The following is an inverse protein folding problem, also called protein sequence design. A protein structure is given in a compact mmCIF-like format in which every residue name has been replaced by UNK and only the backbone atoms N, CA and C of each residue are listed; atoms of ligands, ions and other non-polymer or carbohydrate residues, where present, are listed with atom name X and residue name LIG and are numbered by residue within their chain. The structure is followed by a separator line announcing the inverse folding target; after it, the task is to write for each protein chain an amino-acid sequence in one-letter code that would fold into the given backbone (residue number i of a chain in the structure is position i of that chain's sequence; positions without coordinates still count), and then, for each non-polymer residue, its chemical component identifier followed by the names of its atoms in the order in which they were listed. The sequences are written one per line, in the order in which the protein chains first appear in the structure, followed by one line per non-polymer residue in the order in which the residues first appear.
data_IF_278540436593
#
_entry.id   IF_278540436593
#
_cell.length_a   1.000
_cell.length_b   1.000
_cell.length_c   1.000
_cell.angle_alpha   90.00
_cell.angle_beta   90.00
_cell.angle_gamma   90.00
#
_symmetry.space_group_name_H-M   'P 1'
#
loop_
_entity.id
_entity.type
_entity.pdbx_description
1 polymer ?
#
# COMPACT_ATOMS: atom_id res chain seq x y z
N UNK A 1 -7.30 28.88 18.27
CA UNK A 1 -7.28 28.56 16.07
C UNK A 1 -6.89 27.13 15.79
N UNK A 2 -8.14 27.21 15.53
CA UNK A 2 -7.76 25.84 14.62
C UNK A 2 -7.38 25.81 12.98
N UNK A 3 -6.10 25.82 12.96
CA UNK A 3 -5.30 26.23 11.47
C UNK A 3 -5.81 24.80 10.86
N UNK A 4 -6.46 25.11 9.82
CA UNK A 4 -7.30 23.75 8.83
C UNK A 4 -6.06 23.44 8.52
N UNK A 5 -6.35 21.86 8.27
CA UNK A 5 -5.03 21.34 7.62
C UNK A 5 -4.70 21.38 6.28
N UNK A 6 -3.43 21.30 5.74
CA UNK A 6 -3.43 21.99 4.55
C UNK A 6 -4.11 20.78 3.50
N UNK A 7 -4.75 21.01 2.23
CA UNK A 7 -5.23 19.81 1.90
C UNK A 7 -4.84 19.99 0.54
N UNK A 8 -4.16 18.60 0.38
CA UNK A 8 -2.82 18.27 -0.75
C UNK A 8 -3.62 18.10 -1.73
N UNK A 9 -2.68 18.43 -3.25
CA UNK A 9 -2.75 18.08 -4.50
C UNK A 9 -3.24 16.50 -4.63
N UNK A 10 -4.20 16.39 -4.95
CA UNK A 10 -4.06 14.38 -5.08
C UNK A 10 -4.25 13.84 -6.22
N UNK A 11 -3.72 13.13 -7.18
CA UNK A 11 -4.31 12.71 -8.69
C UNK A 11 -3.86 11.09 -8.40
N UNK A 12 -5.19 10.18 -9.10
CA UNK A 12 -5.18 9.02 -8.60
C UNK A 12 -4.71 7.80 -10.26
N UNK A 13 -3.82 6.64 -10.09
CA UNK A 13 -3.24 6.51 -11.41
C UNK A 13 -4.22 4.83 -11.22
N UNK A 14 -5.39 4.43 -11.41
CA UNK A 14 -6.02 3.63 -11.28
C UNK A 14 -5.39 2.10 -12.63
N UNK A 15 -4.88 0.77 -11.79
CA UNK A 15 -4.56 -0.17 -12.82
C UNK A 15 -5.64 -1.60 -12.49
N UNK A 16 -6.54 -1.60 -14.44
CA UNK A 16 -7.66 -2.35 -14.15
C UNK A 16 -7.12 -3.95 -14.22
N UNK A 17 -5.54 -3.95 -14.16
CA UNK A 17 -4.92 -5.23 -13.96
C UNK A 17 -5.39 -5.88 -12.56
N UNK A 18 -4.89 -5.11 -11.44
CA UNK A 18 -4.97 -5.63 -10.30
C UNK A 18 -5.71 -5.01 -9.05
N UNK A 19 -6.63 -3.88 -9.48
CA UNK A 19 -7.64 -2.78 -8.87
C UNK A 19 -6.84 -1.94 -8.36
N UNK A 20 -5.52 -1.91 -8.15
CA UNK A 20 -4.76 -1.13 -7.63
C UNK A 20 -4.60 0.62 -7.88
N UNK A 21 -4.82 1.20 -6.89
CA UNK A 21 -4.98 3.04 -7.42
C UNK A 21 -3.71 3.06 -6.97
N UNK A 22 -2.38 4.15 -7.34
CA UNK A 22 -1.44 4.87 -7.04
C UNK A 22 -1.79 6.02 -6.58
N UNK A 23 -1.08 6.74 -6.15
CA UNK A 23 -1.50 7.99 -6.15
C UNK A 23 0.24 9.25 -6.51
N UNK A 24 -0.68 10.00 -6.89
CA UNK A 24 1.16 11.48 -6.90
C UNK A 24 0.07 12.35 -5.73
N UNK A 25 0.71 13.10 -4.60
CA UNK A 25 0.41 13.68 -3.85
C UNK A 25 0.89 14.60 -3.68
N UNK A 26 0.73 15.87 -4.39
CA UNK A 26 1.08 17.12 -4.55
C UNK A 26 1.23 18.01 -3.27
N UNK A 27 2.57 18.92 -2.73
CA UNK A 27 2.08 20.32 -1.86
C UNK A 27 1.28 21.57 -2.67
N UNK A 28 0.58 21.95 -2.03
CA UNK A 28 -0.60 23.44 -3.11
C UNK A 28 0.65 24.20 -3.17
N UNK A 29 1.83 24.37 -1.97
CA UNK A 29 2.51 25.63 -1.65
C UNK A 29 3.85 25.75 -2.27
N UNK A 30 4.29 24.28 -2.83
CA UNK A 30 5.21 24.02 -3.50
C UNK A 30 5.25 23.14 -4.85
N UNK A 31 6.57 22.55 -5.37
CA UNK A 31 6.62 21.68 -6.53
C UNK A 31 7.11 20.07 -6.02
N UNK A 32 6.27 19.92 -4.62
CA UNK A 32 7.36 18.73 -4.02
C UNK A 32 5.61 18.12 -3.85
N UNK A 33 6.30 16.43 -4.70
CA UNK A 33 5.43 15.25 -4.50
C UNK A 33 5.93 14.09 -3.96
N UNK A 34 4.68 13.48 -3.38
CA UNK A 34 4.93 11.88 -3.32
C UNK A 34 4.61 10.96 -3.93
N UNK A 35 4.91 9.64 -4.29
CA UNK A 35 4.15 8.84 -5.34
C UNK A 35 3.68 7.65 -4.16
N UNK A 36 2.52 7.02 -4.01
CA UNK A 36 2.30 6.01 -3.10
C UNK A 36 1.45 5.16 -4.21
N UNK A 37 2.10 3.79 -3.40
CA UNK A 37 1.62 2.35 -4.25
C UNK A 37 1.96 1.74 -5.91
N UNK A 38 3.02 2.41 -6.29
CA UNK A 38 3.16 2.26 -7.41
C UNK A 38 3.44 0.97 -8.05
N UNK A 39 2.70 0.71 -9.46
CA UNK A 39 2.57 -0.43 -9.90
C UNK A 39 3.75 -0.54 -11.43
N UNK A 40 4.15 -1.92 -11.25
CA UNK A 40 5.33 -2.67 -11.98
C UNK A 40 4.22 -3.58 -12.42
N UNK A 41 3.83 -3.51 -13.77
CA UNK A 41 2.75 -4.65 -14.40
C UNK A 41 3.79 -5.88 -14.81
N UNK A 42 2.67 -6.65 -14.95
CA UNK A 42 3.21 -8.31 -15.15
C UNK A 42 2.03 -9.31 -15.91
N UNK A 43 2.55 -9.60 -17.07
CA UNK A 43 2.01 -11.08 -17.35
C UNK A 43 2.75 -11.91 -16.98
N UNK A 44 2.04 -12.69 -15.80
CA UNK A 44 2.43 -13.48 -15.05
C UNK A 44 2.24 -14.82 -16.01
N UNK A 45 1.83 -15.25 -16.91
CA UNK A 45 1.83 -16.35 -17.62
C UNK A 45 2.93 -16.20 -19.04
N UNK A 46 3.10 -14.93 -18.59
CA UNK A 46 4.57 -14.49 -20.23
C UNK A 46 5.86 -14.66 -19.34
N UNK A 47 5.88 -14.59 -18.29
CA UNK A 47 6.67 -13.44 -17.76
C UNK A 47 7.56 -12.27 -17.71
N UNK A 48 6.58 -11.55 -18.78
CA UNK A 48 6.82 -9.97 -18.91
C UNK A 48 6.56 -9.72 -18.02
N UNK A 49 7.41 -8.58 -17.46
CA UNK A 49 7.52 -7.50 -17.11
C UNK A 49 7.04 -5.70 -17.78
N UNK A 50 6.44 -5.27 -17.52
CA UNK A 50 6.32 -3.41 -18.17
C UNK A 50 6.49 -2.58 -17.05
N UNK A 51 6.73 -1.35 -17.41
CA UNK A 51 6.61 -0.33 -16.75
C UNK A 51 5.66 0.75 -17.06
N UNK A 52 4.86 0.59 -17.90
CA UNK A 52 3.72 1.49 -18.38
C UNK A 52 2.58 2.18 -17.44
N UNK A 53 2.28 1.42 -15.92
CA UNK A 53 2.02 2.61 -14.97
C UNK A 53 3.04 3.14 -14.27
N UNK A 54 3.63 3.12 -14.29
CA UNK A 54 5.14 3.41 -13.91
C UNK A 54 5.63 4.95 -14.57
N UNK A 55 5.76 4.67 -16.00
CA UNK A 55 5.79 5.53 -17.34
C UNK A 55 4.56 6.08 -17.02
N UNK A 56 3.21 6.80 -16.98
CA UNK A 56 2.46 7.61 -16.65
C UNK A 56 2.60 8.35 -15.18
N UNK A 57 3.13 7.67 -14.35
CA UNK A 57 3.10 8.26 -13.28
C UNK A 57 4.47 9.59 -13.49
N UNK A 58 5.72 8.96 -13.97
CA UNK A 58 6.76 10.07 -13.97
C UNK A 58 6.45 10.98 -15.44
N UNK A 59 5.72 10.41 -16.34
CA UNK A 59 5.10 11.41 -17.27
C UNK A 59 4.34 12.43 -16.62
N UNK A 60 3.87 12.34 -15.14
CA UNK A 60 2.40 13.36 -14.56
C UNK A 60 3.77 14.01 -14.00
N UNK A 61 4.51 13.71 -13.19
CA UNK A 61 5.65 14.47 -12.09
C UNK A 61 6.27 15.48 -13.64
N UNK A 62 7.06 15.16 -14.24
CA UNK A 62 7.96 15.43 -15.36
C UNK A 62 6.95 16.38 -16.00
N UNK A 63 5.66 16.37 -16.59
CA UNK A 63 4.68 17.30 -17.19
C UNK A 63 4.53 18.43 -16.83
N UNK A 64 4.36 18.26 -15.14
CA UNK A 64 4.30 19.44 -14.16
C UNK A 64 5.66 19.90 -13.33
N UNK A 65 6.49 19.67 -13.82
CA UNK A 65 8.04 20.18 -13.57
C UNK A 65 7.99 19.70 -11.35
N UNK A 66 7.61 18.74 -11.11
CA UNK A 66 7.17 18.21 -10.02
C UNK A 66 8.53 17.74 -9.55
N UNK A 67 9.00 17.90 -8.00
CA UNK A 67 9.95 17.67 -7.36
C UNK A 67 9.71 16.43 -6.47
N UNK A 68 10.07 15.03 -7.06
CA UNK A 68 9.25 13.57 -6.55
C UNK A 68 10.68 13.77 -4.96
N UNK A 69 10.11 13.97 -3.85
CA UNK A 69 10.53 13.75 -2.20
C UNK A 69 10.79 12.39 -1.86
N UNK A 70 9.15 11.51 -2.25
CA UNK A 70 9.60 10.39 -1.98
C UNK A 70 8.56 9.45 -2.49
N UNK A 71 8.76 8.07 -2.22
CA UNK A 71 8.21 6.68 -2.96
C UNK A 71 8.14 6.13 -1.21
N UNK A 72 6.58 5.87 -1.54
CA UNK A 72 5.92 5.53 -0.22
C UNK A 72 5.05 4.28 -0.13
N UNK A 73 5.63 2.95 0.37
CA UNK A 73 4.65 1.60 -0.04
C UNK A 73 3.50 1.87 1.09
N UNK A 74 2.85 1.74 1.48
CA UNK A 74 1.82 1.57 2.73
C UNK A 74 1.71 0.16 3.57
N UNK A 75 2.06 -1.16 2.42
CA UNK A 75 2.14 -2.30 2.96
C UNK A 75 3.44 -3.06 1.62
N UNK A 76 3.64 -4.11 2.41
CA UNK A 76 4.20 -5.22 1.14
C UNK A 76 2.49 -5.60 0.38
N UNK A 77 2.53 -5.30 -1.06
CA UNK A 77 1.85 -5.93 -1.77
C UNK A 77 1.75 -7.08 -2.29
N UNK A 78 0.29 -7.74 -2.20
CA UNK A 78 0.39 -9.34 -2.73
C UNK A 78 0.27 -9.58 -3.61
N UNK A 79 -0.46 -8.06 -4.49
CA UNK A 79 -1.72 -8.32 -5.78
C UNK A 79 -0.85 -7.29 -6.82
N UNK A 80 0.13 -6.67 -7.14
CA UNK A 80 0.90 -6.20 -7.81
C UNK A 80 2.31 -5.60 -7.41
N UNK A 81 3.57 -5.85 -8.16
CA UNK A 81 4.74 -5.67 -7.99
C UNK A 81 5.00 -4.38 -7.90
N UNK A 82 5.74 -3.84 -7.17
CA UNK A 82 5.95 -2.49 -6.90
C UNK A 82 6.33 -1.76 -7.90
N UNK A 83 6.36 -0.49 -8.59
CA UNK A 83 7.08 0.31 -9.43
C UNK A 83 8.06 1.42 -8.85
N UNK A 84 8.31 1.32 -7.54
CA UNK A 84 9.15 2.56 -7.09
C UNK A 84 10.65 2.57 -7.18
N UNK A 85 11.54 1.35 -7.43
CA UNK A 85 12.75 1.36 -7.82
C UNK A 85 13.09 2.18 -9.26
N UNK A 86 12.09 2.19 -10.02
CA UNK A 86 11.98 2.13 -11.36
C UNK A 86 11.47 3.69 -11.52
N UNK A 87 10.75 4.18 -10.91
CA UNK A 87 10.03 5.69 -10.68
C UNK A 87 11.89 6.28 -9.79
N UNK A 88 11.91 5.71 -8.50
CA UNK A 88 13.32 6.32 -7.63
C UNK A 88 14.55 6.46 -9.30
N UNK A 89 14.53 5.59 -10.10
CA UNK A 89 15.97 5.56 -10.79
C UNK A 89 15.42 6.45 -11.83
N UNK A 90 14.23 6.99 -12.46
CA UNK A 90 14.09 7.70 -13.05
C UNK A 90 14.01 9.63 -12.77
N UNK A 91 13.77 9.82 -11.45
CA UNK A 91 12.58 10.93 -10.67
C UNK A 91 13.98 11.67 -9.39
N UNK A 92 14.29 10.62 -8.54
CA UNK A 92 14.82 10.42 -7.69
C UNK A 92 14.31 10.19 -6.43
N UNK A 93 13.75 10.87 -5.31
CA UNK A 93 13.29 10.65 -4.06
C UNK A 93 13.81 9.37 -3.42
N UNK A 94 13.00 9.12 -1.96
CA UNK A 94 13.45 8.08 -1.01
C UNK A 94 12.52 7.23 -0.99
N UNK A 95 12.72 5.85 -1.12
CA UNK A 95 11.66 5.07 -0.71
C UNK A 95 11.23 4.45 0.60
N UNK A 96 9.95 4.75 1.26
CA UNK A 96 10.17 4.19 2.49
C UNK A 96 8.67 3.46 2.84
N UNK A 97 8.85 2.44 3.96
CA UNK A 97 7.83 1.49 4.20
C UNK A 97 7.45 1.62 5.82
N UNK A 98 6.64 0.85 6.08
CA UNK A 98 6.92 0.16 7.66
C UNK A 98 7.98 -0.60 8.24
N UNK A 99 8.47 -0.15 9.29
CA UNK A 99 9.46 -0.77 10.27
C UNK A 99 9.17 -2.05 9.96
N UNK A 100 8.16 -2.85 10.16
CA UNK A 100 7.84 -3.86 10.28
C UNK A 100 8.06 -4.99 8.94
N UNK A 101 8.48 -3.99 8.05
CA UNK A 101 9.05 -5.08 6.50
C UNK A 101 9.57 -6.23 7.38
N UNK A 102 10.50 -5.93 8.36
CA UNK A 102 11.71 -7.36 8.67
C UNK A 102 10.87 -8.14 9.30
N UNK A 103 9.57 -7.99 10.08
CA UNK A 103 9.02 -9.73 10.01
C UNK A 103 8.39 -10.30 8.42
N UNK A 104 7.76 -9.25 7.82
CA UNK A 104 7.73 -9.83 6.40
C UNK A 104 9.04 -10.51 5.85
N UNK A 105 10.13 -9.82 5.76
CA UNK A 105 11.08 -10.29 5.03
C UNK A 105 11.59 -11.65 5.60
N UNK A 106 11.87 -11.95 7.11
CA UNK A 106 12.24 -12.63 8.01
C UNK A 106 10.91 -14.49 7.32
N UNK A 107 9.79 -13.52 7.36
CA UNK A 107 8.59 -14.70 6.76
C UNK A 107 8.76 -14.80 5.94
N UNK A 108 9.10 -14.27 4.58
CA UNK A 108 9.02 -14.83 3.46
C UNK A 108 10.07 -15.32 2.99
N UNK A 109 11.61 -14.91 3.45
CA UNK A 109 12.62 -14.76 3.09
C UNK A 109 13.01 -16.56 3.34
N UNK A 110 12.19 -17.31 4.24
CA UNK A 110 11.96 -18.23 4.51
C UNK A 110 11.50 -19.10 3.48
N UNK A 111 9.81 -18.87 3.18
CA UNK A 111 9.08 -19.36 2.02
C UNK A 111 9.61 -19.43 1.02
N UNK A 112 10.36 -18.46 0.30
CA UNK A 112 11.22 -18.27 -0.71
C UNK A 112 12.47 -18.79 -0.63
N UNK A 113 12.79 -19.31 -0.03
CA UNK A 113 14.43 -20.34 0.40
C UNK A 113 15.15 -19.35 -0.38
N UNK A 114 15.33 -18.07 0.80
CA UNK A 114 16.38 -16.53 0.48
C UNK A 114 17.33 -17.28 0.85
N UNK A 115 18.65 -17.06 0.30
CA UNK A 115 20.11 -17.49 0.79
C UNK A 115 20.89 -16.37 1.84
N UNK A 116 21.62 -15.98 2.55
CA UNK A 116 22.05 -14.92 3.54
C UNK A 116 21.81 -13.54 2.67
N UNK A 117 22.23 -13.68 1.47
CA UNK A 117 22.55 -12.45 0.35
C UNK A 117 20.94 -11.65 0.95
N UNK A 118 19.99 -12.17 0.82
CA UNK A 118 19.12 -11.42 1.09
C UNK A 118 19.16 -10.62 2.75
N UNK A 119 19.60 -9.29 3.00
CA UNK A 119 18.89 -8.87 4.12
C UNK A 119 17.69 -8.55 4.43
N UNK A 120 17.50 -8.55 5.78
CA UNK A 120 16.45 -8.92 6.67
C UNK A 120 15.68 -8.33 7.50
N UNK A 121 16.74 -6.83 7.29
CA UNK A 121 16.75 -6.09 7.62
C UNK A 121 15.98 -4.43 7.70
N UNK A 122 15.35 -4.75 6.38
CA UNK A 122 14.74 -3.49 5.63
C UNK A 122 15.57 -2.56 4.60
N UNK A 123 17.10 -2.69 5.04
CA UNK A 123 18.32 -2.24 4.32
C UNK A 123 18.08 -1.44 3.16
N UNK A 124 16.83 -2.19 2.12
CA UNK A 124 16.33 -2.22 0.77
C UNK A 124 15.85 -1.08 0.80
N UNK A 125 15.00 -0.21 2.31
CA UNK A 125 14.06 0.49 1.76
C UNK A 125 14.74 1.72 2.29
N UNK A 126 15.14 3.27 1.81
CA UNK A 126 15.93 4.19 2.43
C UNK A 126 15.03 4.86 3.86
N UNK A 127 14.00 4.26 3.92
CA UNK A 127 13.33 4.90 5.47
C UNK A 127 12.35 3.35 5.83
N UNK A 128 12.40 3.32 7.00
CA UNK A 128 11.37 2.36 7.84
C UNK A 128 10.64 3.49 9.29
N UNK A 129 9.77 3.60 8.26
CA UNK A 129 8.32 4.48 9.58
C UNK A 129 8.14 3.56 10.49
N UNK A 130 8.16 4.56 11.92
CA UNK A 130 7.78 3.51 13.17
C UNK A 130 6.53 4.37 13.10
N UNK A 131 5.30 4.06 14.34
CA UNK A 131 4.01 4.48 14.61
C UNK A 131 4.27 6.20 15.34
N UNK A 132 4.07 6.88 14.44
CA UNK A 132 3.36 8.55 14.92
C UNK A 132 5.04 9.09 14.22
N UNK A 133 5.78 8.47 13.60
CA UNK A 133 6.96 9.32 12.84
C UNK A 133 6.33 10.27 11.85
N UNK A 134 7.22 11.21 11.86
CA UNK A 134 6.71 12.53 10.61
C UNK A 134 7.61 12.80 9.89
N UNK A 135 7.47 13.30 8.80
CA UNK A 135 8.51 13.67 7.34
C UNK A 135 7.37 14.56 6.70
N UNK A 136 8.77 14.91 5.92
CA UNK A 136 7.91 16.39 5.26
C UNK A 136 7.67 16.17 3.27
N UNK A 137 6.36 16.35 2.89
CA UNK A 137 6.26 16.67 1.65
C UNK A 137 6.02 18.39 1.28
N UNK A 138 7.52 18.90 0.99
CA UNK A 138 7.61 20.01 0.55
C UNK A 138 7.31 20.95 2.09
N UNK A 139 6.36 21.63 2.09
CA UNK A 139 5.52 22.56 3.14
C UNK A 139 4.71 21.64 4.37
N UNK A 140 4.58 20.76 3.52
CA UNK A 140 3.13 19.20 4.86
C UNK A 140 3.92 18.90 5.34
N UNK A 141 3.81 18.82 7.14
CA UNK A 141 3.70 18.23 7.43
C UNK A 141 2.81 16.50 7.88
N UNK A 142 3.31 15.80 7.08
CA UNK A 142 2.85 14.12 7.36
C UNK A 142 3.45 13.35 8.41
N UNK A 143 2.33 12.65 8.89
CA UNK A 143 2.23 11.20 9.99
C UNK A 143 2.49 10.43 9.38
N UNK A 144 3.11 9.12 9.51
CA UNK A 144 2.96 7.65 9.75
C UNK A 144 2.26 7.35 10.88
N UNK A 145 1.04 6.01 10.73
CA UNK A 145 0.84 5.68 11.36
C UNK A 145 0.38 3.87 11.17
N UNK A 146 0.92 3.42 12.36
CA UNK A 146 0.89 1.92 12.16
C UNK A 146 -0.81 1.27 12.21
N UNK A 147 -1.16 0.62 11.44
CA UNK A 147 -2.45 0.23 11.13
C UNK A 147 -2.11 -1.49 10.58
N UNK A 148 -1.12 -2.23 11.43
CA UNK A 148 -2.09 -3.76 11.08
C UNK A 148 -2.66 -4.05 10.92
N UNK A 149 -2.88 -5.54 10.73
CA UNK A 149 -3.60 -6.12 10.68
C UNK A 149 -3.84 -7.18 9.31
N UNK A 150 -4.39 -6.63 8.07
CA UNK A 150 -3.71 -6.84 6.60
C UNK A 150 -2.44 -7.56 6.70
N UNK A 151 -1.69 -6.98 6.57
CA UNK A 151 -0.27 -7.38 6.74
C UNK A 151 0.30 -6.65 8.26
N UNK A 152 1.57 -7.30 8.89
CA UNK A 152 2.36 -6.95 9.87
C UNK A 152 2.80 -5.51 9.56
N UNK A 153 2.95 -4.88 8.31
CA UNK A 153 3.67 -4.20 8.42
C UNK A 153 3.03 -2.72 7.56
N UNK A 154 1.66 -2.91 7.53
CA UNK A 154 0.89 -1.78 7.08
C UNK A 154 1.27 -0.67 7.74
N UNK A 155 0.60 0.86 6.88
CA UNK A 155 0.90 1.89 7.29
C UNK A 155 -0.33 3.12 6.69
N UNK A 156 -0.57 3.98 7.92
CA UNK A 156 -1.80 4.96 7.11
C UNK A 156 -0.47 6.08 6.84
N UNK A 157 -0.91 6.95 5.82
CA UNK A 157 -0.06 8.38 5.53
C UNK A 157 -1.22 9.16 5.90
N UNK A 158 -0.99 10.04 6.72
CA UNK A 158 -1.75 11.06 7.24
C UNK A 158 -0.39 12.26 6.33
N UNK A 159 -1.00 13.31 5.40
CA UNK A 159 -0.97 13.77 4.58
C UNK A 159 -2.06 15.22 4.74
N UNK A 160 -1.61 16.61 5.54
CA UNK A 160 -2.48 17.45 5.18
C UNK A 160 -4.07 16.94 6.08
N UNK A 161 -5.18 17.47 5.32
CA UNK A 161 -6.50 16.72 5.64
C UNK A 161 -6.90 15.34 4.81
N UNK A 162 -5.77 14.56 4.12
CA UNK A 162 -5.59 13.38 3.80
C UNK A 162 -5.62 12.70 4.29
N UNK A 163 -5.66 11.09 4.20
CA UNK A 163 -4.86 9.47 4.65
C UNK A 163 -5.01 8.42 3.78
N UNK A 164 -3.86 8.31 3.12
CA UNK A 164 -3.80 7.08 2.93
C UNK A 164 -3.48 5.54 3.46
N UNK A 165 -4.91 5.12 3.64
CA UNK A 165 -5.00 3.97 4.66
C UNK A 165 -4.50 2.60 4.09
N UNK A 166 -3.73 2.62 2.67
CA UNK A 166 -3.17 1.58 2.55
C UNK A 166 -4.57 0.40 2.47
N UNK A 167 -4.33 -1.07 2.32
CA UNK A 167 -5.41 -2.36 2.87
C UNK A 167 -5.77 -2.52 3.56
N UNK A 168 -6.25 -0.91 4.62
CA UNK A 168 -7.03 -1.03 6.08
C UNK A 168 -8.65 -1.23 5.47
N UNK A 169 -9.23 0.06 4.97
CA UNK A 169 -10.36 0.21 4.64
C UNK A 169 -10.46 0.05 2.80
N UNK A 170 -11.54 -0.25 2.41
CA UNK A 170 -12.18 -0.14 0.74
C UNK A 170 -12.79 0.93 1.22
N UNK A 171 -13.57 1.58 -0.14
CA UNK A 171 -14.37 2.77 -0.06
C UNK A 171 -15.83 1.61 1.03
N UNK A 172 -16.49 2.50 1.36
CA UNK A 172 -17.84 2.54 2.22
C UNK A 172 -18.45 0.89 1.66
N UNK A 173 -18.56 0.70 0.59
CA UNK A 173 -19.82 -0.91 -0.15
C UNK A 173 -18.28 -1.52 -0.15
N UNK A 174 -17.53 -1.76 -0.20
CA UNK A 174 -16.70 -2.60 -0.18
C UNK A 174 -16.00 -3.22 1.06
N UNK A 175 -16.40 -2.40 2.21
CA UNK A 175 -16.21 -2.63 3.31
C UNK A 175 -14.56 -2.72 3.68
N UNK A 176 -13.54 -3.90 3.75
CA UNK A 176 -12.10 -3.71 4.90
C UNK A 176 -11.40 -5.43 3.86
N UNK A 177 -10.20 -4.47 4.03
CA UNK A 177 -9.47 -5.75 3.66
C UNK A 177 -9.15 -7.29 4.18
N UNK A 178 -8.57 -8.18 3.59
CA UNK A 178 -8.48 -9.62 3.83
C UNK A 178 -7.83 -9.46 5.39
N UNK A 179 -7.94 -10.33 6.55
CA UNK A 179 -6.50 -10.67 7.33
C UNK A 179 -6.28 -11.78 7.32
N UNK A 180 -5.91 -12.49 6.45
CA UNK A 180 -5.03 -14.13 6.21
C UNK A 180 -4.16 -14.19 6.08
N UNK A 181 -3.38 -13.10 5.41
CA UNK A 181 -2.03 -13.54 4.54
C UNK A 181 -1.20 -13.82 6.17
N UNK A 182 0.09 -14.52 6.34
CA UNK A 182 0.91 -14.43 7.14
C UNK A 182 1.03 -13.32 8.04
N UNK A 183 0.85 -13.55 9.48
CA UNK A 183 0.90 -12.41 10.42
C UNK A 183 -0.15 -11.24 10.12
N UNK A 184 -1.52 -11.31 9.31
CA UNK A 184 -2.67 -10.57 9.06
C UNK A 184 -3.54 -11.68 10.18
N UNK A 185 -4.60 -10.49 10.91
CA UNK A 185 -5.29 -10.60 12.02
C UNK A 185 -6.42 -9.66 12.18
N UNK A 186 -7.37 -10.44 12.23
CA UNK A 186 -8.84 -9.87 11.95
C UNK A 186 -9.27 -8.64 13.65
N UNK A 187 -8.91 -9.02 14.41
CA UNK A 187 -8.76 -7.95 16.12
C UNK A 187 -7.97 -6.95 15.90
N UNK A 188 -6.80 -7.21 15.17
CA UNK A 188 -5.74 -6.58 14.86
C UNK A 188 -6.15 -5.19 13.63
N UNK A 189 -6.63 -5.72 12.69
CA UNK A 189 -7.29 -5.00 11.73
C UNK A 189 -8.26 -4.14 12.55
N UNK A 190 -9.23 -4.44 13.07
CA UNK A 190 -10.19 -3.50 13.91
C UNK A 190 -9.60 -2.76 14.38
N UNK A 191 -8.88 -2.93 14.94
CA UNK A 191 -8.25 -1.73 16.34
C UNK A 191 -7.15 -0.56 15.37
N UNK A 192 -6.29 -1.31 14.11
CA UNK A 192 -6.55 -0.18 13.10
C UNK A 192 -7.57 0.88 12.49
N UNK A 193 -8.07 0.23 11.85
CA UNK A 193 -9.22 0.46 11.79
C UNK A 193 -10.02 1.74 12.56
N UNK A 194 -10.32 1.83 13.83
CA UNK A 194 -10.77 2.15 14.97
C UNK A 194 -9.89 3.76 15.04
N UNK A 195 -8.27 3.64 15.37
CA UNK A 195 -7.38 4.17 14.67
C UNK A 195 -7.51 5.52 13.52
N UNK A 196 -8.10 4.47 12.42
CA UNK A 196 -7.87 5.58 11.62
C UNK A 196 -9.07 6.23 11.42
N UNK A 197 -10.47 5.77 11.65
CA UNK A 197 -11.66 6.38 12.14
C UNK A 197 -11.64 7.84 13.20
N UNK A 198 -10.62 7.44 14.33
CA UNK A 198 -10.27 8.64 15.12
C UNK A 198 -9.41 9.90 15.01
N UNK A 199 -9.38 9.79 13.82
CA UNK A 199 -9.25 10.92 12.57
C UNK A 199 -10.37 11.90 12.42
N UNK A 200 -10.18 13.16 12.42
CA UNK A 200 -11.57 13.74 11.82
C UNK A 200 -12.33 13.31 10.79
N UNK A 201 -13.74 13.84 11.47
CA UNK A 201 -14.74 13.54 10.26
C UNK A 201 -14.21 13.77 9.01
N UNK A 202 -14.00 14.94 8.69
CA UNK A 202 -13.91 15.25 7.13
C UNK A 202 -12.87 14.79 6.66
N UNK A 203 -11.55 14.04 7.51
CA UNK A 203 -10.49 13.83 6.85
C UNK A 203 -10.76 12.45 5.57
N UNK A 204 -10.28 12.93 4.53
CA UNK A 204 -10.55 12.63 2.90
C UNK A 204 -9.69 11.13 3.06
N UNK A 205 -9.80 10.16 3.06
CA UNK A 205 -9.25 8.87 2.86
C UNK A 205 -9.04 8.32 1.72
N UNK A 206 -7.84 8.03 0.90
CA UNK A 206 -7.40 7.27 0.10
C UNK A 206 -7.16 5.88 -0.23
N UNK A 207 -8.29 4.99 -0.63
CA UNK A 207 -7.90 3.46 -0.51
C UNK A 207 -7.06 2.78 -1.30
N UNK A 208 -6.08 2.29 -0.97
CA UNK A 208 -5.45 1.54 -2.27
C UNK A 208 -6.30 0.32 -3.12
N UNK A 209 -7.22 0.09 -2.93
CA UNK A 209 -7.70 -0.77 -4.13
C UNK A 209 -9.51 -0.83 -4.21
N UNK A 210 -10.36 -1.05 -5.39
CA UNK A 210 -11.42 -0.68 -5.33
C UNK A 210 -11.73 -1.70 -6.45
N UNK A 211 -12.77 -1.86 -5.93
CA UNK A 211 -12.94 -3.56 -6.91
C UNK A 211 -14.55 -3.64 -7.85
N UNK A 212 -15.06 -1.96 -7.06
CA UNK A 212 -16.45 -1.78 -8.26
C UNK A 212 -17.71 -2.88 -7.96
N UNK A 213 -18.14 -3.04 -6.24
CA UNK A 213 -19.19 -3.69 -6.00
C UNK A 213 -20.23 -3.45 -6.42
N UNK A 214 -20.62 -4.96 -7.00
CA UNK A 214 -22.56 -4.54 -8.24
C UNK A 214 -22.57 -3.87 -9.11
N UNK A 215 -21.10 -3.39 -9.84
CA UNK A 215 -20.93 -2.97 -11.03
C UNK A 215 -20.91 -1.51 -11.35
N UNK A 216 -20.66 -0.64 -10.19
CA UNK A 216 -20.44 0.57 -10.26
C UNK A 216 -19.49 1.20 -10.39
N UNK A 217 -19.42 2.01 -10.69
CA UNK A 217 -18.02 3.04 -11.12
C UNK A 217 -16.74 3.14 -9.87
N UNK A 218 -14.99 3.26 -10.16
CA UNK A 218 -14.53 3.07 -9.64
C UNK A 218 -14.57 4.03 -8.73
N UNK A 219 -13.92 4.53 -7.69
CA UNK A 219 -13.90 5.50 -6.95
C UNK A 219 -12.60 4.94 -5.45
N UNK A 220 -11.95 6.03 -5.47
CA UNK A 220 -10.91 5.75 -4.50
C UNK A 220 -10.65 6.54 -3.15
N UNK A 221 -11.66 7.52 -3.34
CA UNK A 221 -11.75 8.98 -2.17
C UNK A 221 -13.01 8.47 -1.64
N UNK A 222 -13.30 8.63 -0.29
CA UNK A 222 -13.95 8.67 1.17
C UNK A 222 -13.53 9.65 2.22
N UNK A 223 -14.52 9.65 3.28
CA UNK A 223 -14.58 10.36 4.22
C UNK A 223 -14.45 9.08 5.62
N UNK A 224 -13.91 9.30 6.59
CA UNK A 224 -14.19 9.12 7.98
C UNK A 224 -15.94 9.26 8.51
N UNK A 225 -16.03 9.94 8.23
CA UNK A 225 -17.42 10.22 8.19
C UNK A 225 -18.74 9.31 7.17
N UNK A 226 -17.96 9.52 6.04
CA UNK A 226 -18.86 8.37 5.46
C UNK A 226 -18.17 6.87 6.02
N UNK A 227 -17.02 6.33 5.76
CA UNK A 227 -16.67 5.03 6.75
C UNK A 227 -17.38 4.89 7.49
N UNK A 228 -17.48 5.61 8.95
CA UNK A 228 -18.72 5.50 9.95
C UNK A 228 -19.72 5.01 10.10
N UNK A 229 -20.48 5.73 9.18
CA UNK A 229 -22.17 6.11 8.94
C UNK A 229 -22.46 5.19 7.89
N UNK A 230 -21.64 4.15 6.86
CA UNK A 230 -21.85 3.37 5.81
C UNK A 230 -20.94 2.83 5.32
N UNK A 231 -19.51 2.16 6.18
CA UNK A 231 -18.70 1.02 5.80
C UNK A 231 -19.73 -0.25 6.22
N UNK A 232 -19.65 -1.28 5.20
CA UNK A 232 -20.70 -2.65 5.30
C UNK A 232 -19.66 -3.68 6.16
N UNK A 233 -18.52 -3.07 6.90
CA UNK A 233 -18.18 -4.13 7.78
C UNK A 233 -17.75 -3.49 8.74
N UNK A 234 -17.33 -2.61 9.06
CA UNK A 234 -17.07 -1.76 10.55
C UNK A 234 -18.13 -0.49 10.76
N UNK A 235 -18.87 0.02 10.20
CA UNK A 235 -19.83 1.41 10.00
C UNK A 235 -20.96 0.93 10.77
N UNK A 236 -21.56 1.63 11.46
CA UNK A 236 -23.00 1.72 11.53
C UNK A 236 -22.82 1.08 13.10
N UNK A 237 -21.54 1.28 14.06
CA UNK A 237 -21.41 1.21 15.45
C UNK A 237 -21.44 -0.71 15.46
N UNK A 238 -20.77 -1.25 14.79
CA UNK A 238 -20.42 -3.10 15.17
C UNK A 238 -19.18 -2.74 15.80
N UNK A 239 -19.42 -4.46 16.67
CA UNK A 239 -18.28 -3.91 17.55
C UNK A 239 -17.45 -4.95 17.01
N UNK A 240 -16.14 -4.75 17.80
CA UNK A 240 -14.77 -5.73 17.70
C UNK A 240 -14.88 -7.12 17.28
N UNK A 241 -16.15 -7.63 17.87
CA UNK A 241 -16.49 -9.52 18.30
C UNK A 241 -17.53 -10.07 16.89
N UNK A 242 -18.11 -8.70 16.46
CA UNK A 242 -19.02 -8.85 14.80
C UNK A 242 -17.91 -8.93 14.15
N UNK A 243 -17.04 -8.28 14.11
CA UNK A 243 -16.24 -7.49 13.20
C UNK A 243 -15.32 -9.09 12.80
N UNK A 244 -14.62 -9.54 13.58
CA UNK A 244 -13.37 -10.80 14.53
C UNK A 244 -14.68 -11.70 13.51
N UNK A 245 -15.75 -12.25 13.76
CA UNK A 245 -16.40 -12.97 13.50
C UNK A 245 -17.01 -13.11 12.04
N UNK A 246 -17.13 -11.60 11.58
CA UNK A 246 -17.48 -11.75 10.08
C UNK A 246 -15.93 -12.07 9.16
N UNK A 247 -15.00 -11.35 9.50
CA UNK A 247 -13.66 -11.28 8.48
C UNK A 247 -12.82 -12.38 8.60
N UNK A 248 -13.49 -13.06 10.07
CA UNK A 248 -12.42 -15.21 10.04
C UNK A 248 -13.72 -15.68 9.08
N UNK A 249 -14.72 -15.32 8.65
CA UNK A 249 -15.61 -16.46 8.14
C UNK A 249 -15.55 -16.34 6.52
N UNK A 250 -15.09 -14.88 6.21
CA UNK A 250 -15.04 -14.11 4.94
C UNK A 250 -13.42 -14.63 4.57
N UNK A 251 -13.26 -14.84 5.52
CA UNK A 251 -11.12 -14.99 4.74
C UNK A 251 -11.36 -16.36 3.92
N UNK A 252 -11.36 -17.24 5.04
CA UNK A 252 -11.88 -18.69 4.86
C UNK A 252 -12.37 -19.02 3.57
N UNK A 253 -13.14 -18.40 3.16
CA UNK A 253 -14.10 -17.91 1.56
C UNK A 253 -13.14 -17.51 0.73
N UNK A 254 -12.19 -17.12 0.62
CA UNK A 254 -11.10 -16.28 -0.74
C UNK A 254 -9.87 -17.26 -0.82
N UNK A 255 -9.92 -17.27 -2.39
CA UNK A 255 -8.89 -18.04 -2.96
C UNK A 255 -7.77 -16.70 -2.86
N UNK A 256 -6.53 -17.46 -2.84
CA UNK A 256 -5.08 -16.38 -3.21
C UNK A 256 -4.76 -15.10 -4.30
N UNK A 257 -4.51 -14.26 -3.61
CA UNK A 257 -4.50 -13.45 -4.90
C UNK A 257 -3.88 -14.18 -5.82
N UNK A 258 -4.37 -13.56 -7.39
CA UNK A 258 -3.54 -14.11 -8.70
C UNK A 258 -2.16 -13.79 -8.65
N UNK A 259 -1.57 -12.78 -8.18
CA UNK A 259 -0.37 -12.35 -7.86
C UNK A 259 0.66 -12.40 -6.54
N UNK A 260 0.05 -13.27 -6.01
CA UNK A 260 0.92 -12.84 -4.48
C UNK A 260 2.41 -13.69 -4.57
N UNK A 261 2.67 -14.74 -5.38
CA UNK A 261 3.95 -15.82 -5.20
C UNK A 261 4.95 -14.48 -6.31
N UNK A 262 5.11 -13.57 -6.87
CA UNK A 262 5.66 -12.64 -7.90
C UNK A 262 5.67 -11.86 -6.81
N UNK A 263 4.44 -10.82 -6.84
CA UNK A 263 4.18 -9.64 -5.81
C UNK A 263 5.37 -10.03 -4.53
N UNK A 264 4.90 -11.08 -3.76
CA UNK A 264 5.76 -10.80 -2.29
C UNK A 264 7.35 -10.97 -2.24
N UNK A 265 7.93 -11.97 -3.19
CA UNK A 265 8.96 -11.57 -3.86
C UNK A 265 9.65 -10.42 -3.90
N UNK A 266 9.10 -9.92 -5.16
CA UNK A 266 9.90 -8.71 -5.16
C UNK A 266 9.36 -7.26 -4.49
N UNK A 267 8.40 -7.20 -3.74
CA UNK A 267 8.11 -6.17 -3.04
C UNK A 267 8.77 -6.65 -1.65
N UNK A 268 9.03 -7.54 -0.66
CA UNK A 268 9.91 -8.11 0.19
C UNK A 268 11.39 -7.47 0.33
N UNK A 269 11.65 -6.88 -1.46
CA UNK A 269 12.98 -6.24 -1.93
C UNK A 269 13.16 -5.12 -2.51
N UNK A 270 11.82 -4.30 -1.78
CA UNK A 270 11.35 -2.86 -2.07
C UNK A 270 11.07 -2.63 -3.55
N UNK A 271 10.59 -3.61 -4.41
CA UNK A 271 10.30 -3.52 -5.89
C UNK A 271 11.63 -4.31 -6.58
N UNK A 272 12.78 -4.35 -6.26
CA UNK A 272 13.67 -5.12 -6.86
C UNK A 272 13.90 -6.84 -6.75
N UNK A 273 13.58 -6.89 -8.45
CA UNK A 273 13.92 -8.52 -9.06
C UNK A 273 14.65 -9.26 -8.41
N UNK A 274 14.71 -10.39 -8.03
CA UNK A 274 15.63 -11.35 -6.91
C UNK A 274 16.49 -11.00 -7.77
N UNK A 275 18.11 -11.44 -7.70
CA UNK A 275 19.11 -11.65 -8.38
C UNK A 275 19.39 -12.19 -9.52
N UNK A 276 20.01 -11.66 -10.53
CA UNK A 276 20.12 -12.03 -12.06
C UNK A 276 21.55 -13.66 -11.51
N UNK A 277 20.90 -14.75 -12.52
CA UNK A 277 21.64 -15.70 -12.44
C UNK A 277 23.07 -15.16 -13.35
N UNK A 278 23.60 -15.74 -13.63
CA UNK A 278 25.82 -15.98 -14.31
C UNK A 278 25.38 -15.56 -15.89
N UNK A 279 24.12 -15.80 -16.33
CA UNK A 279 23.62 -15.33 -17.30
C UNK A 279 22.73 -13.86 -17.82
N UNK A 280 22.59 -13.22 -16.10
CA UNK A 280 21.65 -12.22 -16.83
C UNK A 280 20.07 -12.38 -16.33
N UNK A 281 19.58 -13.64 -16.11
CA UNK A 281 18.34 -13.69 -15.75
C UNK A 281 17.78 -13.33 -14.67
N UNK A 282 16.63 -13.33 -14.62
CA UNK A 282 16.11 -13.53 -13.33
C UNK A 282 14.95 -13.70 -13.06
N UNK A 283 14.53 -15.08 -12.27
CA UNK A 283 13.62 -15.75 -11.90
C UNK A 283 12.88 -15.90 -10.73
N UNK A 284 11.67 -15.91 -10.79
CA UNK A 284 10.37 -16.21 -9.59
C UNK A 284 10.49 -17.51 -9.23
N UNK A 285 10.40 -17.77 -7.89
CA UNK A 285 10.34 -19.04 -7.12
C UNK A 285 9.12 -19.38 -6.87
N UNK A 286 8.40 -20.63 -7.12
CA UNK A 286 6.89 -20.74 -6.95
C UNK A 286 7.13 -21.72 -6.37
N UNK A 287 6.93 -21.88 -4.56
CA UNK A 287 7.02 -22.70 -3.32
C UNK A 287 5.71 -23.67 -3.65
N UNK A 288 6.33 -24.86 -3.43
CA UNK A 288 5.38 -25.87 -3.79
C UNK A 288 4.47 -26.02 -2.47
N UNK A 289 3.30 -26.04 -1.92
CA UNK A 289 2.66 -26.83 -1.06
C UNK A 289 3.03 -26.08 0.16
N UNK A 290 3.18 -25.29 0.04
CA UNK A 290 3.90 -24.24 1.49
C UNK A 290 3.15 -22.71 1.83
N UNK A 291 2.36 -22.60 1.47
CA UNK A 291 1.47 -21.11 1.27
C UNK A 291 -0.20 -21.20 1.21
#
# INVERSE_FOLDING_TARGET
MTDNPVSPLVTAFFDPATNTVSYVVQDPASDACAVIDSVMDIDYAAGRISYRHADQIIAFVRDRNLRLEWLIETHVHADHLSGAPYIQAALGGRLGIGAQITVVQETFGKIFNEGTEFQRDGSQFDRLFQDGDTYQIGTMTCRAIHTPGHTPACMTHVIGDAAFVGDTLFMPDGGSARADFPGGDAGTLYDSIQKVLALPDDTRLFICHDYGPNGREIAWETTVAEEKAHNIHVGGGRSREEFIAFRTARDAQLDMPRLIIPSLQVNMRAGALPPADDSGNHYLKVPVNLL
#
